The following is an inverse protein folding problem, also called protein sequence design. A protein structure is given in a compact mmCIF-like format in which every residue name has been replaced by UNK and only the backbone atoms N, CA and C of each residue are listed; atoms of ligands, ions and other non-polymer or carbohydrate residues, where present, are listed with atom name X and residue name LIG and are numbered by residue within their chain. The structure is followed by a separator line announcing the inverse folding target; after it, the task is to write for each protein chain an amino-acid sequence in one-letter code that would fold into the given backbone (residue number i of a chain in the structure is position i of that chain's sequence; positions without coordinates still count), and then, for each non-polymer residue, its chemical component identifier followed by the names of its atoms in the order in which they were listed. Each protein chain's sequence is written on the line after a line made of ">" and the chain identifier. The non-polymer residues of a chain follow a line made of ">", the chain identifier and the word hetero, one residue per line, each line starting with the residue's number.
data_IF_174677012628
#
_entry.id   IF_174677012628
#
_cell.length_a   1.000
_cell.length_b   1.000
_cell.length_c   1.000
_cell.angle_alpha   90.00
_cell.angle_beta   90.00
_cell.angle_gamma   90.00
#
_symmetry.space_group_name_H-M   'P 1'
#
loop_
_entity.id
_entity.type
_entity.pdbx_description
1 polymer ?
#
# COMPACT_ATOMS: atom_id res chain seq x y z
N UNK A 1 -34.27 12.97 -7.56
CA UNK A 1 -33.07 12.81 -7.93
C UNK A 1 -33.09 12.46 -9.45
N UNK A 2 -32.10 12.78 -10.23
CA UNK A 2 -32.52 12.36 -11.66
C UNK A 2 -31.27 11.19 -11.74
N UNK A 3 -32.08 10.26 -12.80
CA UNK A 3 -31.30 8.92 -13.15
C UNK A 3 -29.44 9.06 -13.53
N UNK A 4 -29.58 10.53 -14.49
CA UNK A 4 -28.17 11.01 -15.11
C UNK A 4 -27.16 11.69 -13.87
N UNK A 5 -27.65 11.89 -12.60
CA UNK A 5 -27.10 12.13 -11.64
C UNK A 5 -26.20 11.41 -10.82
N UNK A 6 -27.03 9.85 -10.77
CA UNK A 6 -26.98 8.81 -10.45
C UNK A 6 -25.48 8.24 -10.71
N UNK A 7 -25.84 8.26 -12.09
CA UNK A 7 -25.17 7.76 -12.94
C UNK A 7 -23.64 8.52 -12.64
N UNK A 8 -23.74 9.72 -12.86
CA UNK A 8 -22.52 10.58 -12.24
C UNK A 8 -21.88 10.39 -11.31
N UNK A 9 -22.55 10.17 -10.03
CA UNK A 9 -22.25 10.23 -8.46
C UNK A 9 -21.71 8.63 -8.82
N UNK A 10 -22.34 7.56 -9.37
CA UNK A 10 -21.38 6.41 -9.22
C UNK A 10 -20.24 5.98 -10.06
N UNK A 11 -19.56 7.14 -10.76
CA UNK A 11 -18.42 7.02 -11.99
C UNK A 11 -17.44 7.55 -11.14
N UNK A 12 -17.74 9.03 -10.35
CA UNK A 12 -17.02 9.76 -8.90
C UNK A 12 -16.17 8.57 -8.33
N UNK A 13 -17.18 8.02 -7.84
CA UNK A 13 -17.13 7.49 -6.59
C UNK A 13 -15.89 5.79 -7.15
N UNK A 14 -16.16 5.37 -8.40
CA UNK A 14 -14.89 4.20 -8.63
C UNK A 14 -13.64 5.05 -9.00
N UNK A 15 -13.86 6.02 -9.25
CA UNK A 15 -12.39 6.79 -9.85
C UNK A 15 -11.92 7.12 -8.30
N UNK A 16 -12.53 7.58 -7.63
CA UNK A 16 -11.73 7.80 -5.94
C UNK A 16 -11.63 6.28 -5.33
N UNK A 17 -12.28 5.19 -5.34
CA UNK A 17 -12.09 4.18 -4.80
C UNK A 17 -10.91 3.21 -5.65
N UNK A 18 -10.88 3.44 -7.19
CA UNK A 18 -9.51 3.66 -7.87
C UNK A 18 -8.20 4.31 -7.62
N UNK A 19 -8.53 5.71 -7.40
CA UNK A 19 -7.11 6.43 -6.68
C UNK A 19 -7.02 6.23 -5.12
N UNK A 20 -7.92 5.77 -4.23
CA UNK A 20 -7.81 5.76 -2.87
C UNK A 20 -6.58 4.17 -2.82
N UNK A 21 -6.90 3.53 -3.79
CA UNK A 21 -6.57 1.93 -3.90
C UNK A 21 -5.20 2.13 -4.51
N UNK A 22 -4.69 3.19 -5.18
CA UNK A 22 -3.49 3.55 -6.04
C UNK A 22 -2.53 3.74 -4.39
N UNK A 23 -2.88 4.86 -3.73
CA UNK A 23 -2.60 5.58 -2.62
C UNK A 23 -2.43 4.67 -1.74
N UNK A 24 -3.04 3.43 -1.05
CA UNK A 24 -2.44 2.27 -0.54
C UNK A 24 -1.29 1.59 -0.38
N UNK A 25 -1.35 1.26 -1.83
CA UNK A 25 0.11 0.50 -2.49
C UNK A 25 1.05 1.32 -2.36
N UNK A 26 1.26 2.85 -3.09
CA UNK A 26 2.26 3.08 -2.53
C UNK A 26 3.01 3.64 -0.65
N UNK A 27 1.51 3.94 -0.25
CA UNK A 27 2.10 3.78 1.00
C UNK A 27 2.40 2.71 1.61
N UNK A 28 1.83 1.72 1.69
CA UNK A 28 2.15 0.28 1.90
C UNK A 28 4.15 0.37 0.99
N UNK A 29 5.03 0.79 -0.06
CA UNK A 29 5.97 0.43 -0.89
C UNK A 29 6.62 1.14 -0.11
N UNK A 30 6.04 2.71 0.72
CA UNK A 30 7.14 4.00 1.26
C UNK A 30 7.30 3.35 2.89
N UNK A 31 6.08 2.60 3.43
CA UNK A 31 6.29 1.72 4.49
C UNK A 31 7.22 0.79 4.75
N UNK A 32 7.69 0.26 3.41
CA UNK A 32 8.73 -1.15 3.42
C UNK A 32 10.22 -0.64 3.67
N UNK A 33 10.09 0.42 2.65
CA UNK A 33 11.21 1.00 2.24
C UNK A 33 11.73 1.78 3.44
N UNK A 34 11.17 2.49 4.13
CA UNK A 34 11.80 3.01 5.81
C UNK A 34 12.02 2.23 6.58
N UNK A 35 11.44 0.68 6.67
CA UNK A 35 11.74 0.03 7.54
C UNK A 35 13.23 -0.76 6.75
N UNK A 36 13.35 -0.31 5.71
CA UNK A 36 14.49 -0.94 5.28
C UNK A 36 15.80 0.05 5.68
N UNK A 37 15.22 1.09 5.47
CA UNK A 37 16.16 2.38 5.61
C UNK A 37 16.48 2.02 6.72
N UNK A 38 16.07 1.35 8.04
CA UNK A 38 16.55 1.51 9.55
C UNK A 38 15.45 3.00 10.11
N UNK A 39 14.15 3.08 9.66
CA UNK A 39 13.41 4.03 10.45
C UNK A 39 12.96 3.23 11.68
N UNK A 40 12.79 3.81 12.80
CA UNK A 40 12.79 3.38 13.84
C UNK A 40 10.48 2.84 13.82
N UNK A 41 10.05 2.10 13.80
CA UNK A 41 8.75 1.51 13.33
C UNK A 41 7.91 2.72 14.23
N UNK A 42 7.82 3.42 15.48
CA UNK A 42 7.70 4.13 16.13
C UNK A 42 7.37 5.16 15.42
N UNK A 43 8.25 5.56 14.69
CA UNK A 43 8.40 7.32 14.03
C UNK A 43 7.32 6.61 12.88
N UNK A 44 7.22 5.82 12.17
CA UNK A 44 6.79 5.01 11.01
C UNK A 44 5.70 4.98 11.30
N UNK A 45 4.63 4.64 12.32
CA UNK A 45 3.64 4.60 12.78
C UNK A 45 2.52 6.10 13.40
N UNK A 46 3.76 6.92 13.95
CA UNK A 46 3.68 8.25 14.05
C UNK A 46 3.11 9.20 12.76
N UNK A 47 4.19 9.16 11.64
CA UNK A 47 4.07 9.90 10.27
C UNK A 47 2.73 9.26 9.28
N UNK A 48 2.54 7.86 9.52
CA UNK A 48 1.61 7.56 8.52
C UNK A 48 0.45 7.17 9.67
N UNK A 49 0.37 7.39 10.81
CA UNK A 49 -1.16 6.84 11.44
C UNK A 49 -1.68 5.82 11.90
N UNK A 50 -0.60 4.82 11.01
CA UNK A 50 -0.91 3.18 11.10
C UNK A 50 -0.23 3.22 13.04
N UNK A 51 -1.46 1.74 13.31
CA UNK A 51 -0.93 1.29 14.11
C UNK A 51 0.29 0.06 13.98
N UNK A 52 0.95 -0.38 15.18
CA UNK A 52 1.92 -1.20 14.85
C UNK A 52 1.76 -2.16 14.13
N UNK A 53 0.82 -2.69 15.01
CA UNK A 53 0.86 -4.15 14.04
C UNK A 53 0.21 -3.97 12.81
N UNK A 54 -0.50 -2.83 12.04
CA UNK A 54 -0.75 -3.01 11.07
C UNK A 54 0.80 -2.43 10.23
N UNK A 55 2.15 -1.45 10.92
CA UNK A 55 2.45 -1.17 10.39
C UNK A 55 3.79 -2.46 9.95
N UNK A 56 3.72 -3.56 10.81
CA UNK A 56 4.61 -4.91 11.25
C UNK A 56 4.30 -5.79 9.92
N UNK A 57 2.56 -5.92 9.71
CA UNK A 57 1.72 -6.56 8.60
C UNK A 57 2.03 -6.21 7.48
N UNK A 58 2.43 -5.14 7.44
CA UNK A 58 2.71 -4.55 5.72
C UNK A 58 4.48 -4.31 5.34
N UNK A 59 5.29 -4.35 6.17
CA UNK A 59 6.17 -4.73 6.66
C UNK A 59 6.57 -6.38 5.99
N UNK A 60 6.06 -7.30 6.98
CA UNK A 60 6.39 -8.63 6.85
C UNK A 60 5.53 -9.16 5.22
N UNK A 61 4.94 -8.62 4.82
CA UNK A 61 4.09 -8.89 3.71
C UNK A 61 5.04 -8.69 2.32
N UNK A 62 5.67 -7.78 2.28
CA UNK A 62 6.58 -7.45 1.57
C UNK A 62 8.09 -8.10 1.57
N UNK A 63 8.12 -8.56 2.60
CA UNK A 63 9.12 -9.73 2.73
C UNK A 63 9.10 -11.40 2.33
N UNK A 64 7.63 -11.71 2.18
CA UNK A 64 7.12 -13.01 1.50
C UNK A 64 7.39 -12.98 0.20
N UNK A 65 7.13 -11.70 -0.24
CA UNK A 65 6.81 -11.41 -1.91
C UNK A 65 8.67 -11.27 -2.77
N UNK A 66 9.35 -10.85 -1.48
CA UNK A 66 10.78 -10.55 -2.15
C UNK A 66 11.54 -11.26 -2.46
N UNK A 67 10.93 -13.08 -1.75
CA UNK A 67 11.90 -14.54 -1.96
C UNK A 67 11.52 -15.08 -2.72
N UNK A 68 10.48 -14.73 -3.38
CA UNK A 68 9.59 -15.29 -4.50
C UNK A 68 10.50 -14.82 -6.19
N UNK A 69 10.71 -13.19 -5.82
CA UNK A 69 11.30 -12.70 -7.35
C UNK A 69 12.97 -13.32 -7.04
N UNK A 70 13.84 -13.17 -6.20
CA UNK A 70 15.45 -13.70 -5.90
C UNK A 70 15.39 -15.30 -6.48
N UNK A 71 14.47 -16.02 -6.51
CA UNK A 71 14.22 -17.26 -7.03
C UNK A 71 14.74 -17.23 -8.78
N UNK A 72 14.58 -16.24 -9.61
CA UNK A 72 14.33 -16.06 -10.77
C UNK A 72 16.02 -15.82 -11.38
N UNK A 73 16.71 -16.47 -11.12
CA UNK A 73 18.56 -15.97 -12.19
C UNK A 73 18.29 -17.03 -12.97
N UNK A 74 17.60 -17.08 -13.84
CA UNK A 74 18.17 -18.34 -15.26
C UNK A 74 19.44 -17.99 -15.89
N UNK A 75 20.95 -18.09 -14.96
CA UNK A 75 22.11 -18.31 -15.51
C UNK A 75 22.31 -19.16 -15.44
N UNK A 76 22.14 -20.04 -17.21
CA UNK A 76 22.96 -21.09 -17.92
C UNK A 76 22.68 -21.39 -18.99
#
# INVERSE_FOLDING_TARGET
>A
MDKRSLAQMAQRFRESEQRAEILRQELAVAIRQADTDGVAQKDICEATGYTRQQVRRIVLAGTEEGDADASQDPSK
#
